data_IF_824821271602
#
_entry.id   IF_824821271602
#
_cell.length_a   1.000
_cell.length_b   1.000
_cell.length_c   1.000
_cell.angle_alpha   90.00
_cell.angle_beta   90.00
_cell.angle_gamma   90.00
#
_symmetry.space_group_name_H-M   'P 1'
#
loop_
_entity.id
_entity.type
_entity.pdbx_description
1 polymer ?
#
# COMPACT_ATOMS: atom_id res chain seq x y z
N UNK A 1 -7.02 -16.48 -6.42
CA UNK A 1 -7.56 -16.58 -5.08
C UNK A 1 -8.16 -15.00 -4.59
N UNK A 2 -8.64 -14.54 -4.50
CA UNK A 2 -8.77 -13.00 -4.29
C UNK A 2 -9.19 -12.27 -2.84
N UNK A 3 -8.12 -12.09 -2.01
CA UNK A 3 -8.18 -11.37 -1.09
C UNK A 3 -9.39 -10.41 -1.13
N UNK A 4 -10.69 -9.84 -0.33
CA UNK A 4 -11.77 -9.00 -0.71
C UNK A 4 -10.73 -7.92 1.03
N UNK A 5 -10.11 -6.87 0.58
CA UNK A 5 -9.48 -6.09 1.62
C UNK A 5 -10.98 -4.92 1.91
N UNK A 6 -11.50 -5.13 3.53
CA UNK A 6 -12.10 -4.18 4.06
C UNK A 6 -11.51 -3.10 4.68
N UNK A 7 -12.11 -1.83 4.42
CA UNK A 7 -11.84 -1.18 5.75
C UNK A 7 -10.16 -0.45 5.17
N UNK A 8 -9.80 0.99 5.19
CA UNK A 8 -8.96 1.76 4.77
C UNK A 8 -8.80 3.03 5.70
N UNK A 9 -7.86 3.10 6.58
CA UNK A 9 -7.63 4.66 7.20
C UNK A 9 -5.95 4.76 7.03
N UNK A 10 -5.69 5.70 5.86
CA UNK A 10 -3.97 6.25 5.71
C UNK A 10 -3.71 6.52 6.85
N UNK A 11 -2.32 5.85 6.97
CA UNK A 11 -1.52 5.63 7.89
C UNK A 11 -0.25 6.43 7.58
N UNK A 12 0.52 6.55 6.94
CA UNK A 12 1.27 7.29 6.45
C UNK A 12 1.56 7.37 4.44
N UNK A 13 2.43 8.58 4.17
CA UNK A 13 2.70 8.88 2.90
C UNK A 13 4.10 8.84 2.50
N UNK A 14 4.77 8.04 1.38
CA UNK A 14 6.03 8.39 1.52
C UNK A 14 6.66 8.83 -0.51
N UNK A 15 6.51 9.96 -1.00
CA UNK A 15 6.17 10.14 -1.96
C UNK A 15 5.31 9.96 -2.59
N UNK A 16 4.72 9.41 -3.85
CA UNK A 16 3.49 9.07 -5.07
C UNK A 16 2.90 8.04 -4.28
N UNK A 17 3.60 6.76 -2.98
CA UNK A 17 3.02 5.74 -2.35
C UNK A 17 2.25 5.86 -0.70
N UNK A 18 0.71 5.46 -1.00
CA UNK A 18 0.46 5.69 0.54
C UNK A 18 0.64 4.13 1.10
N UNK A 19 0.08 4.06 2.46
CA UNK A 19 0.80 3.09 3.10
C UNK A 19 -0.90 3.19 3.98
N UNK A 20 -2.16 2.16 3.73
CA UNK A 20 -3.30 1.95 4.41
C UNK A 20 -2.94 0.79 5.41
N UNK A 21 -4.01 0.65 6.41
CA UNK A 21 -4.16 -0.14 7.33
C UNK A 21 -5.30 -1.10 6.59
N UNK A 22 -5.45 -2.64 6.38
CA UNK A 22 -6.42 -3.17 5.62
C UNK A 22 -6.37 -4.37 6.61
N UNK A 23 -7.99 -4.91 6.80
CA UNK A 23 -8.46 -5.83 7.46
C UNK A 23 -8.85 -6.99 6.54
N UNK A 24 -8.12 -7.85 6.64
CA UNK A 24 -8.42 -8.60 5.59
C UNK A 24 -9.61 -9.86 6.42
N UNK A 25 -10.19 -10.72 5.29
CA UNK A 25 -11.37 -11.67 5.42
C UNK A 25 -11.36 -12.60 6.73
N UNK A 26 -10.09 -13.15 7.20
CA UNK A 26 -9.73 -13.70 8.10
C UNK A 26 -9.84 -13.03 9.50
N UNK A 27 -9.74 -11.81 9.41
CA UNK A 27 -10.15 -10.91 10.56
C UNK A 27 -8.23 -10.48 10.77
N UNK A 28 -6.85 -10.65 10.37
CA UNK A 28 -5.70 -10.16 10.34
C UNK A 28 -5.76 -9.00 9.92
N UNK A 29 -5.05 -8.22 10.83
CA UNK A 29 -4.77 -6.76 10.26
C UNK A 29 -3.34 -6.36 9.73
N UNK A 30 -3.46 -6.30 8.27
CA UNK A 30 -2.03 -6.00 7.75
C UNK A 30 -2.14 -4.37 6.89
N UNK A 31 -0.98 -4.41 5.77
CA UNK A 31 -0.83 -2.83 5.65
C UNK A 31 -1.01 -3.24 3.93
N UNK A 32 -1.60 -2.15 3.36
CA UNK A 32 -1.45 -1.89 2.12
C UNK A 32 -1.13 -0.96 1.56
N UNK A 33 -0.53 -1.04 0.54
CA UNK A 33 1.06 -0.16 0.01
C UNK A 33 0.42 0.25 -1.40
N UNK A 34 -0.17 1.23 -1.88
CA UNK A 34 -0.25 1.54 -3.02
C UNK A 34 -0.06 2.65 -3.86
N UNK A 35 0.66 2.64 -4.64
CA UNK A 35 0.98 4.44 -5.61
C UNK A 35 -0.15 4.69 -6.51
N UNK A 36 -0.37 6.11 -5.55
CA UNK A 36 -1.04 6.70 -6.09
C UNK A 36 -0.58 7.86 -7.47
N UNK A 37 0.40 7.70 -7.92
CA UNK A 37 0.74 8.13 -9.12
C UNK A 37 -0.67 7.61 -10.66
N UNK A 38 -1.12 8.40 -11.02
CA UNK A 38 -2.50 8.01 -12.22
C UNK A 38 -1.10 7.06 -12.76
N UNK A 39 -2.31 5.73 -13.26
CA UNK A 39 -1.38 5.03 -14.30
C UNK A 39 -0.26 4.15 -14.20
N UNK A 40 0.04 4.25 -12.66
CA UNK A 40 1.40 3.29 -12.32
C UNK A 40 1.03 1.97 -12.04
N UNK A 41 0.25 1.54 -11.31
CA UNK A 41 -0.83 0.80 -10.96
C UNK A 41 -0.07 -0.84 -9.93
N UNK A 42 0.60 -0.01 -9.27
CA UNK A 42 1.87 -0.74 -7.95
C UNK A 42 0.92 -1.19 -6.71
N UNK A 43 0.44 -1.72 -6.27
CA UNK A 43 0.07 -1.84 -4.48
C UNK A 43 0.97 -3.38 -4.66
N UNK A 44 1.02 -3.82 -2.96
CA UNK A 44 1.51 -4.40 -2.44
C UNK A 44 0.63 -4.63 -1.19
N UNK A 45 0.75 -5.92 -0.45
CA UNK A 45 -0.14 -6.41 0.93
C UNK A 45 1.35 -6.53 1.68
N UNK A 46 1.57 -6.51 3.37
CA UNK A 46 2.16 -6.48 3.92
C UNK A 46 2.03 -6.93 5.31
N UNK A 47 2.21 -8.08 6.58
CA UNK A 47 2.15 -8.21 7.44
C UNK A 47 2.04 -7.26 9.00
N UNK A 48 3.06 -6.41 7.81
CA UNK A 48 3.92 -5.60 9.14
C UNK A 48 4.23 -4.30 8.54
N UNK A 49 4.31 -3.29 9.39
CA UNK A 49 4.18 -1.81 8.99
C UNK A 49 5.71 -1.76 8.63
N UNK A 50 6.70 -2.12 9.32
CA UNK A 50 7.95 -2.16 8.33
C UNK A 50 8.25 -2.11 6.90
N UNK A 51 7.84 -3.24 6.79
CA UNK A 51 7.92 -4.13 5.43
C UNK A 51 6.91 -2.98 4.21
N UNK A 52 5.94 -3.00 5.13
CA UNK A 52 5.13 -1.80 3.96
C UNK A 52 5.92 -0.54 3.73
N UNK A 53 6.78 0.24 4.55
CA UNK A 53 7.37 1.36 4.73
C UNK A 53 8.67 0.99 3.73
N UNK A 54 9.27 0.34 4.20
CA UNK A 54 10.63 -0.44 2.90
C UNK A 54 10.45 -0.52 1.82
N UNK A 55 8.77 -0.93 1.30
CA UNK A 55 8.21 -1.00 -0.08
C UNK A 55 8.25 0.12 -0.37
N UNK A 56 7.33 1.19 0.33
CA UNK A 56 7.26 2.03 0.22
C UNK A 56 7.96 3.18 -0.46
N UNK A 57 9.31 3.28 0.60
CA UNK A 57 10.26 4.29 0.06
C UNK A 57 11.30 3.53 -1.38
N UNK A 58 11.56 1.83 -1.12
CA UNK A 58 11.93 1.94 -2.61
C UNK A 58 11.46 1.48 -3.72
N UNK A 59 9.92 2.31 -3.72
CA UNK A 59 9.34 2.29 -4.71
C UNK A 59 9.71 3.21 -5.89
N UNK A 60 10.48 3.66 -6.77
CA UNK A 60 10.57 4.29 -8.01
C UNK A 60 9.66 4.05 -8.68
N UNK A 61 8.57 5.06 -8.63
CA UNK A 61 7.88 5.03 -9.65
C UNK A 61 8.35 5.89 -11.18
N UNK A 62 8.50 5.38 -12.12
CA UNK A 62 9.09 5.62 -13.73
C UNK A 62 7.74 6.44 -13.97
N UNK A 63 6.50 7.02 -13.46
CA UNK A 63 5.40 7.97 -14.10
C UNK A 63 5.85 9.31 -13.21
N UNK A 64 5.72 10.15 -14.04
CA UNK A 64 6.19 11.42 -13.32
C UNK A 64 4.59 11.68 -12.57
N UNK A 65 4.44 12.13 -11.05
CA UNK A 65 3.40 12.40 -10.91
C UNK A 65 2.88 14.04 -11.46
N UNK A 66 2.46 14.98 -12.36
CA UNK A 66 2.06 15.62 -12.35
C UNK A 66 1.77 16.66 -11.21
#
# INVERSE_FOLDING_TARGET
MGHRFFLFQRVQSYGPVEIARAVRDDGDKGYSTVCTADGCGWSSDYSSYGSACMAAKGHHCRIKNR
#
